data_IF_753000251965
#
_entry.id   IF_753000251965
#
_cell.length_a   1.000
_cell.length_b   1.000
_cell.length_c   1.000
_cell.angle_alpha   90.00
_cell.angle_beta   90.00
_cell.angle_gamma   90.00
#
_symmetry.space_group_name_H-M   'P 1'
#
loop_
_entity.id
_entity.type
_entity.pdbx_description
1 polymer ?
#
# COMPACT_ATOMS: atom_id res chain seq x y z
N UNK A 1 -6.70 17.24 -28.04
CA UNK A 1 -5.45 17.51 -27.29
C UNK A 1 -5.05 16.71 -26.53
N UNK A 2 -4.67 15.59 -26.94
CA UNK A 2 -4.32 14.77 -25.85
C UNK A 2 -2.74 15.07 -25.30
N UNK A 3 -2.49 15.41 -24.03
CA UNK A 3 -1.25 15.93 -23.11
C UNK A 3 -0.11 14.38 -23.60
N UNK A 4 0.88 14.63 -24.03
CA UNK A 4 2.07 13.80 -24.23
C UNK A 4 1.96 12.96 -22.63
N UNK A 5 1.97 11.80 -23.08
CA UNK A 5 2.17 10.69 -21.81
C UNK A 5 3.27 10.63 -22.03
N UNK A 6 4.20 11.90 -21.23
CA UNK A 6 5.91 11.62 -21.41
C UNK A 6 6.16 10.58 -20.50
N UNK A 7 7.10 9.26 -20.74
CA UNK A 7 7.13 8.32 -20.01
C UNK A 7 7.04 8.63 -18.15
N UNK A 8 6.12 7.51 -18.07
CA UNK A 8 5.68 7.87 -16.02
C UNK A 8 7.15 7.68 -15.85
N UNK A 9 7.18 9.07 -15.34
CA UNK A 9 8.53 8.70 -13.79
C UNK A 9 8.94 7.71 -12.93
N UNK A 10 8.93 6.06 -13.26
CA UNK A 10 9.09 5.88 -12.26
C UNK A 10 9.47 6.13 -11.16
N UNK A 11 8.59 6.38 -9.78
CA UNK A 11 9.07 6.55 -8.59
C UNK A 11 10.59 5.89 -8.26
N UNK A 12 11.09 6.76 -7.86
CA UNK A 12 12.33 6.43 -7.46
C UNK A 12 12.98 5.18 -6.42
N UNK A 13 13.60 4.10 -6.78
CA UNK A 13 13.67 3.09 -6.67
C UNK A 13 13.96 2.93 -5.04
N UNK A 14 14.62 3.97 -4.06
CA UNK A 14 14.47 3.90 -2.63
C UNK A 14 12.73 4.46 -2.15
N UNK A 15 12.24 4.98 -2.45
CA UNK A 15 10.95 5.28 -2.62
C UNK A 15 10.14 4.29 -2.63
N UNK A 16 10.48 3.50 -3.42
CA UNK A 16 9.47 2.33 -3.74
C UNK A 16 10.25 1.35 -2.33
N UNK A 17 11.16 0.98 -2.48
CA UNK A 17 11.89 0.07 -1.50
C UNK A 17 11.09 0.73 0.21
N UNK A 18 10.82 1.74 0.30
CA UNK A 18 10.30 2.29 1.87
C UNK A 18 8.82 2.15 1.75
N UNK A 19 8.06 1.90 0.62
CA UNK A 19 6.79 1.47 0.03
C UNK A 19 6.78 -0.15 0.48
N UNK A 20 7.65 -1.24 0.04
CA UNK A 20 7.79 -2.33 -0.15
C UNK A 20 8.31 -2.69 1.32
N UNK A 21 8.63 -1.75 2.46
CA UNK A 21 9.15 -2.46 3.55
C UNK A 21 8.21 -2.06 4.93
N UNK A 22 7.26 -1.35 4.36
CA UNK A 22 5.77 -0.58 5.30
C UNK A 22 5.08 -1.52 5.05
N UNK A 23 4.95 -1.45 3.57
CA UNK A 23 3.83 -2.98 3.17
C UNK A 23 4.00 -4.26 3.99
N UNK A 24 4.93 -4.87 3.97
CA UNK A 24 5.55 -5.73 5.34
C UNK A 24 5.38 -5.69 6.46
N UNK A 25 5.46 -4.52 6.89
CA UNK A 25 5.24 -4.08 8.47
C UNK A 25 3.47 -4.04 8.54
N UNK A 26 2.55 -3.61 7.88
CA UNK A 26 1.23 -3.39 7.77
C UNK A 26 0.82 -5.24 7.77
N UNK A 27 1.33 -5.99 6.99
CA UNK A 27 0.92 -7.17 6.82
C UNK A 27 1.27 -8.16 8.33
N UNK A 28 2.15 -7.89 8.59
CA UNK A 28 2.91 -8.56 9.75
C UNK A 28 1.88 -8.04 11.30
N UNK A 29 1.08 -6.97 10.77
CA UNK A 29 0.67 -6.55 12.36
C UNK A 29 -1.20 -6.79 12.01
N UNK A 30 -1.46 -6.58 10.21
CA UNK A 30 -2.50 -7.14 10.44
C UNK A 30 -3.07 -9.09 10.62
N UNK A 31 -1.96 -9.27 10.35
CA UNK A 31 -1.65 -11.11 10.75
C UNK A 31 -2.09 -11.21 12.41
N UNK A 32 -1.29 -10.46 13.09
CA UNK A 32 -1.08 -10.47 14.87
C UNK A 32 -3.16 -9.70 15.40
N UNK A 33 -3.47 -9.08 14.55
CA UNK A 33 -5.23 -8.50 14.97
C UNK A 33 -6.14 -9.21 14.55
N UNK A 34 -5.19 -10.06 13.42
CA UNK A 34 -6.89 -11.36 12.73
C UNK A 34 -6.76 -12.45 13.17
N UNK A 35 -5.30 -13.46 13.44
CA UNK A 35 -5.22 -14.22 14.19
C UNK A 35 -5.38 -15.64 13.13
N UNK A 36 -6.72 -15.87 12.56
CA UNK A 36 -6.90 -16.60 11.37
C UNK A 36 -7.73 -15.71 10.44
N UNK A 37 -7.05 -15.22 10.01
CA UNK A 37 -7.55 -14.05 8.80
C UNK A 37 -8.45 -14.17 7.59
N UNK A 38 -8.74 -16.10 7.25
CA UNK A 38 -9.32 -16.72 6.36
C UNK A 38 -10.49 -16.78 6.90
N UNK A 39 -10.74 -17.07 8.18
CA UNK A 39 -12.44 -16.84 8.63
C UNK A 39 -12.67 -16.21 9.37
N UNK A 40 -12.09 -14.71 8.73
CA UNK A 40 -12.68 -13.26 9.09
C UNK A 40 -13.81 -12.73 8.84
N UNK A 41 -15.41 -12.38 9.15
CA UNK A 41 -16.40 -12.19 8.86
C UNK A 41 -17.02 -10.88 8.59
N UNK A 42 -15.51 -9.99 9.11
CA UNK A 42 -16.02 -8.62 9.53
C UNK A 42 -16.27 -7.85 7.92
N UNK A 43 -16.30 -6.38 8.24
CA UNK A 43 -16.43 -5.63 7.14
C UNK A 43 -15.06 -5.70 7.10
N UNK A 44 -14.13 -4.93 5.51
CA UNK A 44 -12.95 -4.80 5.48
C UNK A 44 -13.23 -2.89 6.22
N UNK A 45 -11.49 -2.74 6.60
CA UNK A 45 -11.53 -1.45 6.98
C UNK A 45 -11.40 0.07 6.12
N UNK A 46 -11.96 -0.25 4.95
CA UNK A 46 -11.91 0.36 3.79
C UNK A 46 -10.64 0.39 3.20
N UNK A 47 -10.30 1.86 2.43
CA UNK A 47 -9.23 2.27 1.98
C UNK A 47 -8.50 3.03 2.89
N UNK A 48 -7.25 2.59 3.17
CA UNK A 48 -6.54 3.17 4.36
C UNK A 48 -5.31 3.99 3.96
N UNK A 49 -4.65 4.95 3.98
CA UNK A 49 -3.14 5.64 3.60
C UNK A 49 -1.99 5.39 4.88
N UNK A 50 -1.07 4.94 3.66
CA UNK A 50 0.13 5.32 4.57
C UNK A 50 1.42 6.10 4.10
N UNK A 51 2.18 6.58 5.22
CA UNK A 51 2.91 8.16 4.81
C UNK A 51 4.42 7.00 5.22
N UNK A 52 5.72 7.35 4.43
CA UNK A 52 6.84 6.90 4.36
C UNK A 52 7.75 8.35 3.66
N UNK A 53 8.82 7.86 3.64
CA UNK A 53 9.63 9.13 3.05
C UNK A 53 9.51 8.96 1.79
N UNK A 54 9.51 10.29 1.47
CA UNK A 54 9.50 10.64 0.07
C UNK A 54 8.08 10.28 -0.76
N UNK A 55 7.05 10.07 0.10
CA UNK A 55 5.75 9.96 -0.65
C UNK A 55 4.32 9.33 0.38
N UNK A 56 3.14 8.74 -0.15
CA UNK A 56 2.62 8.01 0.49
C UNK A 56 2.01 7.22 -0.85
N UNK A 57 1.05 6.27 0.20
CA UNK A 57 0.55 4.98 -0.68
C UNK A 57 -1.18 5.01 -0.38
N UNK A 58 -2.17 4.24 -1.12
CA UNK A 58 -3.13 3.94 -0.62
C UNK A 58 -2.88 2.37 -0.54
N UNK A 59 -3.98 1.65 0.23
CA UNK A 59 -3.79 0.26 0.87
C UNK A 59 -5.40 -0.03 0.98
N UNK A 60 -5.15 -1.32 0.56
CA UNK A 60 -6.81 -2.32 1.17
C UNK A 60 -5.89 -3.57 1.91
N UNK A 61 -6.44 -3.45 3.44
CA UNK A 61 -6.17 -4.63 4.62
C UNK A 61 -7.22 -5.39 3.63
N UNK A 62 -6.82 -6.77 3.25
CA UNK A 62 -8.10 -7.55 2.84
C UNK A 62 -7.43 -8.65 3.42
N UNK A 63 -7.69 -8.72 4.70
CA UNK A 63 -8.07 -10.18 5.88
C UNK A 63 -8.31 -11.40 5.65
N UNK A 64 -9.00 -11.92 4.93
CA UNK A 64 -9.34 -13.13 4.25
C UNK A 64 -8.35 -13.63 3.33
N UNK A 65 -7.57 -12.63 2.68
CA UNK A 65 -6.72 -12.94 1.20
C UNK A 65 -5.03 -12.96 1.97
N UNK A 66 -5.24 -12.61 3.63
CA UNK A 66 -4.19 -12.67 4.17
C UNK A 66 -2.78 -11.82 3.66
N UNK A 67 -3.75 -10.46 3.24
CA UNK A 67 -2.76 -9.70 2.57
C UNK A 67 -3.01 -8.13 1.99
N UNK A 68 -2.05 -7.24 2.02
CA UNK A 68 -2.62 -6.05 1.66
C UNK A 68 -2.38 -5.78 0.23
N UNK A 69 -3.83 -4.80 -0.40
CA UNK A 69 -3.35 -4.48 -1.81
C UNK A 69 -2.95 -3.20 -1.77
N UNK A 70 -2.02 -2.37 -2.66
CA UNK A 70 -1.07 -1.20 -2.61
C UNK A 70 -2.36 -0.68 -3.77
N UNK A 71 -3.13 0.27 -3.71
CA UNK A 71 -4.07 0.62 -4.92
C UNK A 71 -3.31 2.32 -5.71
N UNK A 72 -2.39 2.79 -4.82
CA UNK A 72 -1.62 4.22 -5.33
C UNK A 72 -0.50 4.40 -4.97
N UNK A 73 0.65 4.46 -5.62
CA UNK A 73 1.82 5.05 -4.86
C UNK A 73 2.01 6.23 -5.59
N UNK A 74 2.07 7.35 -4.40
CA UNK A 74 2.11 8.68 -5.05
C UNK A 74 3.71 9.46 -4.47
N UNK A 75 4.89 9.95 -5.15
CA UNK A 75 5.60 10.27 -4.93
C UNK A 75 6.03 11.86 -4.62
N UNK A 76 6.28 12.47 -3.50
CA UNK A 76 6.44 14.12 -3.54
C UNK A 76 7.47 14.61 -4.30
N UNK A 77 7.22 15.88 -4.89
CA UNK A 77 8.68 16.63 -5.63
C UNK A 77 9.46 16.72 -5.17
N UNK A 78 10.93 16.44 -5.25
CA UNK A 78 12.33 16.83 -4.55
C UNK A 78 12.84 18.20 -4.70
#
# INVERSE_FOLDING_TARGET
MERPVDGALLPPAAFVAEVEERAGELVRAADVLHLNGADYQGAGEGVQTAYVPGGMFLYLTVVRHQCIYVLQVTAWPS
#
